data_IF_072647112563
#
_entry.id   IF_072647112563
#
_cell.length_a   1.000
_cell.length_b   1.000
_cell.length_c   1.000
_cell.angle_alpha   90.00
_cell.angle_beta   90.00
_cell.angle_gamma   90.00
#
_symmetry.space_group_name_H-M   'P 1'
#
loop_
_entity.id
_entity.type
_entity.pdbx_description
1 polymer ?
#
# COMPACT_ATOMS: atom_id res chain seq x y z
N UNK A 1 45.96 28.70 -20.56
CA UNK A 1 44.72 28.88 -19.34
C UNK A 1 43.80 27.77 -19.51
N UNK A 2 43.80 27.10 -19.25
CA UNK A 2 42.75 25.74 -19.78
C UNK A 2 41.78 25.80 -19.08
N UNK A 3 40.15 26.46 -19.53
CA UNK A 3 39.13 26.39 -18.22
C UNK A 3 39.10 24.97 -18.08
N UNK A 4 38.53 24.65 -16.89
CA UNK A 4 38.00 23.63 -16.72
C UNK A 4 36.53 23.67 -16.63
N UNK A 5 35.79 22.17 -17.62
CA UNK A 5 34.77 22.09 -17.56
C UNK A 5 33.73 22.22 -16.43
N UNK A 6 32.66 23.28 -16.35
CA UNK A 6 31.59 23.03 -15.63
C UNK A 6 30.98 22.04 -15.47
N UNK A 7 30.84 21.03 -14.20
CA UNK A 7 30.22 20.12 -13.63
C UNK A 7 28.83 19.95 -14.16
N UNK A 8 28.33 19.73 -14.94
CA UNK A 8 26.32 20.22 -14.97
C UNK A 8 26.15 18.67 -13.66
N UNK A 9 25.60 19.65 -12.91
CA UNK A 9 25.34 18.79 -12.05
C UNK A 9 23.92 18.02 -12.11
N UNK A 10 24.17 16.77 -12.25
CA UNK A 10 23.10 15.51 -12.91
C UNK A 10 21.77 16.17 -12.42
N UNK A 11 20.52 16.02 -12.58
CA UNK A 11 19.12 16.57 -12.21
C UNK A 11 18.99 15.53 -11.19
N UNK A 12 18.30 16.25 -10.30
CA UNK A 12 18.02 15.15 -9.16
C UNK A 12 17.22 14.08 -8.95
N UNK A 13 17.08 12.92 -8.40
CA UNK A 13 16.61 12.01 -9.05
C UNK A 13 15.04 12.45 -8.82
N UNK A 14 14.65 12.69 -7.79
CA UNK A 14 12.97 13.20 -7.35
C UNK A 14 12.75 14.03 -8.61
N UNK A 15 13.18 14.84 -9.57
CA UNK A 15 12.72 15.70 -10.74
C UNK A 15 12.58 14.58 -11.61
N UNK A 16 13.73 13.95 -12.03
CA UNK A 16 13.66 13.01 -13.04
C UNK A 16 12.36 11.89 -12.78
N UNK A 17 12.23 11.48 -11.84
CA UNK A 17 11.30 10.40 -11.54
C UNK A 17 10.11 10.84 -11.58
N UNK A 18 10.00 11.76 -10.60
CA UNK A 18 8.54 12.46 -11.23
C UNK A 18 8.19 12.66 -12.74
N UNK A 19 9.15 13.51 -13.17
CA UNK A 19 8.69 13.82 -14.58
C UNK A 19 8.51 12.28 -15.56
N UNK A 20 9.63 11.26 -15.77
CA UNK A 20 9.19 10.10 -15.80
C UNK A 20 7.54 9.35 -15.66
N UNK A 21 7.22 9.20 -14.14
CA UNK A 21 6.05 8.91 -13.81
C UNK A 21 4.96 10.01 -14.92
N UNK A 22 5.18 10.87 -14.41
CA UNK A 22 4.06 12.02 -15.11
C UNK A 22 3.95 11.63 -16.70
N UNK A 23 4.72 11.46 -17.21
CA UNK A 23 5.12 11.36 -18.78
C UNK A 23 4.37 9.61 -19.09
N UNK A 24 4.66 8.83 -18.47
CA UNK A 24 4.21 7.52 -18.18
C UNK A 24 2.67 7.46 -18.78
N UNK A 25 2.67 6.11 -20.37
CA UNK A 25 1.40 6.17 -20.18
C UNK A 25 1.16 4.86 -20.43
N UNK A 26 0.52 3.81 -20.56
CA UNK A 26 0.36 2.41 -20.81
C UNK A 26 0.33 1.71 -21.75
N UNK A 27 0.02 2.43 -22.93
CA UNK A 27 -0.56 1.91 -24.17
C UNK A 27 0.66 2.33 -25.24
N UNK A 28 1.85 2.89 -24.45
CA UNK A 28 3.51 2.84 -25.65
C UNK A 28 4.22 1.83 -25.00
N UNK A 29 3.89 0.28 -24.54
CA UNK A 29 5.03 -1.05 -24.48
C UNK A 29 5.03 -1.48 -25.76
N UNK A 30 5.94 -2.36 -25.52
CA UNK A 30 6.48 -3.38 -26.97
C UNK A 30 6.61 -4.87 -26.21
N UNK A 31 6.31 -4.67 -24.88
CA UNK A 31 6.61 -5.79 -23.67
C UNK A 31 5.33 -5.72 -22.68
N UNK A 32 4.24 -6.51 -22.78
CA UNK A 32 2.87 -6.24 -21.84
C UNK A 32 2.96 -6.04 -20.59
N UNK A 33 2.32 -5.06 -19.72
CA UNK A 33 2.10 -3.74 -19.05
C UNK A 33 2.86 -4.43 -17.70
N UNK A 34 3.91 -3.66 -17.56
CA UNK A 34 5.15 -4.18 -16.66
C UNK A 34 4.22 -3.94 -14.86
N UNK A 35 3.22 -2.76 -14.97
CA UNK A 35 2.86 -2.09 -14.50
C UNK A 35 1.37 -1.65 -14.71
N UNK A 36 0.55 -1.98 -14.42
CA UNK A 36 -0.97 -1.95 -14.99
C UNK A 36 -1.39 -0.34 -14.08
N UNK A 37 -2.54 -0.06 -14.74
CA UNK A 37 -3.17 1.74 -15.10
C UNK A 37 -3.26 2.29 -13.30
N UNK A 38 -3.52 1.19 -12.70
CA UNK A 38 -3.65 1.76 -11.00
C UNK A 38 -2.44 1.73 -10.18
N UNK A 39 -1.24 1.28 -10.28
CA UNK A 39 -0.64 0.80 -9.90
C UNK A 39 0.69 1.79 -10.15
N UNK A 40 0.45 2.33 -11.73
CA UNK A 40 1.09 3.43 -11.44
C UNK A 40 0.56 5.17 -11.35
N UNK A 41 -0.85 4.60 -11.07
CA UNK A 41 -1.95 5.92 -10.80
C UNK A 41 -1.19 6.18 -8.56
N UNK A 42 -1.24 5.20 -8.45
CA UNK A 42 -0.82 4.64 -6.69
C UNK A 42 0.74 5.47 -6.55
N UNK A 43 1.19 5.10 -7.66
CA UNK A 43 3.07 5.24 -7.86
C UNK A 43 2.98 6.79 -7.39
N UNK A 44 2.58 7.43 -8.47
CA UNK A 44 2.69 8.96 -8.80
C UNK A 44 1.95 9.81 -7.68
N UNK A 45 1.41 9.35 -7.26
CA UNK A 45 0.48 10.02 -5.87
C UNK A 45 1.13 9.41 -4.18
N UNK A 46 1.53 8.36 -4.53
CA UNK A 46 2.55 7.67 -3.11
C UNK A 46 4.03 7.45 -2.98
N UNK A 47 4.38 7.97 -4.01
CA UNK A 47 6.00 7.11 -4.45
C UNK A 47 6.76 8.02 -3.47
N UNK A 48 6.56 9.21 -2.93
CA UNK A 48 7.18 10.30 -2.14
C UNK A 48 6.39 10.67 -1.34
N UNK A 49 7.19 11.13 -0.10
CA UNK A 49 6.74 11.54 1.37
C UNK A 49 5.20 12.66 1.02
N UNK A 50 5.84 13.94 0.44
CA UNK A 50 5.09 14.89 0.33
C UNK A 50 3.65 14.69 -0.08
N UNK A 51 3.49 13.33 -1.43
CA UNK A 51 2.20 13.03 -2.02
C UNK A 51 1.75 11.88 -0.85
N UNK A 52 2.64 11.05 -0.23
CA UNK A 52 1.78 10.34 1.03
C UNK A 52 1.02 11.24 1.63
N UNK A 53 1.95 12.42 2.33
CA UNK A 53 0.89 12.94 3.21
C UNK A 53 -0.45 13.92 2.41
N UNK A 54 -0.22 14.39 1.42
CA UNK A 54 -1.37 14.70 0.87
C UNK A 54 -2.56 13.53 1.26
N UNK A 55 -2.64 13.08 0.82
CA UNK A 55 -3.75 11.66 1.35
C UNK A 55 -4.41 12.13 2.29
N UNK A 56 -3.77 12.82 3.90
CA UNK A 56 -4.18 12.97 4.65
C UNK A 56 -5.21 14.36 5.02
N UNK A 57 -4.71 15.26 3.89
CA UNK A 57 -5.56 16.38 3.67
C UNK A 57 -6.67 16.48 2.72
N UNK A 58 -7.55 15.18 2.20
CA UNK A 58 -8.39 14.90 1.42
C UNK A 58 -9.40 14.17 1.93
N UNK A 59 -9.29 14.39 3.62
CA UNK A 59 -10.12 13.99 4.64
C UNK A 59 -11.15 14.97 5.11
N UNK A 60 -12.31 15.17 5.02
CA UNK A 60 -12.61 16.04 5.71
C UNK A 60 -12.90 16.25 7.63
N UNK A 61 -12.21 17.20 7.80
CA UNK A 61 -12.23 17.25 9.48
C UNK A 61 -10.45 16.81 9.93
N UNK A 62 -9.94 16.71 8.94
CA UNK A 62 -8.72 16.35 8.94
C UNK A 62 -8.16 14.79 9.45
N UNK A 63 -6.54 14.63 10.00
CA UNK A 63 -6.48 13.81 10.04
C UNK A 63 -6.32 14.04 11.92
N UNK A 64 -7.18 12.49 12.37
CA UNK A 64 -7.35 12.67 13.77
C UNK A 64 -6.04 13.15 15.11
N UNK A 65 -5.18 12.31 14.21
CA UNK A 65 -4.07 12.55 15.37
C UNK A 65 -3.15 13.94 14.85
N UNK A 66 -3.29 14.80 14.08
CA UNK A 66 -2.73 15.57 13.80
C UNK A 66 -3.03 16.95 14.98
N UNK A 67 -4.24 16.55 15.64
CA UNK A 67 -4.79 17.86 16.38
C UNK A 67 -3.57 17.86 17.45
N UNK A 68 -3.34 19.02 18.17
CA UNK A 68 -2.43 19.72 19.13
C UNK A 68 -2.39 18.92 20.34
N UNK A 69 -3.73 18.78 20.61
CA UNK A 69 -3.91 17.99 21.83
C UNK A 69 -3.49 16.49 21.99
N UNK A 70 -3.28 15.98 21.06
CA UNK A 70 -2.69 14.46 21.25
C UNK A 70 -1.63 13.91 21.50
N UNK A 71 -0.55 15.01 21.10
CA UNK A 71 0.67 14.25 21.76
C UNK A 71 0.76 12.40 21.13
N UNK A 72 0.66 12.35 19.25
CA UNK A 72 0.35 11.05 19.40
C UNK A 72 1.36 10.70 17.92
N UNK A 73 2.01 9.96 18.06
CA UNK A 73 2.99 9.36 17.64
C UNK A 73 2.58 9.00 16.23
N UNK A 74 1.16 8.60 15.90
CA UNK A 74 0.83 8.18 15.14
C UNK A 74 -0.14 9.42 14.05
N UNK A 75 0.72 10.71 13.68
CA UNK A 75 0.90 11.97 13.34
C UNK A 75 0.72 11.55 11.56
N UNK A 76 0.14 12.23 10.37
CA UNK A 76 0.08 12.52 9.68
C UNK A 76 1.63 12.51 8.73
N UNK A 77 2.46 13.55 9.73
CA UNK A 77 3.55 13.42 8.94
C UNK A 77 4.76 12.34 8.98
N UNK A 78 4.49 11.58 10.37
CA UNK A 78 5.45 10.70 10.69
C UNK A 78 5.15 9.46 9.80
N UNK A 79 3.73 9.38 9.80
CA UNK A 79 3.25 8.04 8.92
C UNK A 79 3.68 7.95 7.86
N UNK A 80 3.50 9.57 6.83
CA UNK A 80 4.12 9.89 5.37
C UNK A 80 5.71 9.34 5.23
N UNK A 81 6.31 9.63 6.43
CA UNK A 81 7.86 10.00 6.27
C UNK A 81 8.34 8.29 6.56
N UNK A 82 7.39 7.71 7.41
CA UNK A 82 7.47 5.94 7.36
C UNK A 82 6.69 5.31 6.17
N UNK A 83 6.73 5.79 5.12
CA UNK A 83 5.84 5.21 3.98
C UNK A 83 4.27 5.00 3.86
N UNK A 84 3.72 4.97 4.59
CA UNK A 84 2.36 5.31 5.11
C UNK A 84 1.58 6.19 4.25
N UNK A 85 0.29 6.34 3.45
CA UNK A 85 -0.57 6.72 3.03
C UNK A 85 -1.82 6.37 3.89
N UNK A 86 -2.80 7.72 3.36
CA UNK A 86 -4.21 7.26 4.29
C UNK A 86 -5.15 6.62 2.60
N UNK A 87 -5.41 5.29 2.93
CA UNK A 87 -6.20 4.72 1.76
C UNK A 87 -7.80 4.97 1.81
N UNK A 88 -7.97 5.24 2.95
CA UNK A 88 -9.69 6.28 3.16
C UNK A 88 -10.95 4.70 3.35
N UNK A 89 -10.10 3.01 2.99
CA UNK A 89 -10.96 2.29 3.87
C UNK A 89 -11.25 2.60 5.10
N UNK A 90 -10.76 2.30 6.17
CA UNK A 90 -11.64 3.02 7.10
C UNK A 90 -10.63 4.29 8.00
N UNK A 91 -11.63 4.76 8.94
CA UNK A 91 -10.78 6.67 9.24
C UNK A 91 -10.14 6.29 10.00
N UNK A 92 -9.25 5.20 10.12
CA UNK A 92 -7.84 5.22 11.28
C UNK A 92 -6.57 4.30 10.47
N UNK A 93 -7.10 3.65 9.21
CA UNK A 93 -6.19 2.87 8.89
C UNK A 93 -5.21 3.33 7.22
N UNK A 94 -4.46 3.13 7.44
CA UNK A 94 -3.40 3.37 6.28
C UNK A 94 -2.48 2.04 5.62
N UNK A 95 -1.85 2.23 4.80
CA UNK A 95 -1.30 1.55 3.70
C UNK A 95 0.01 1.67 3.75
N UNK A 96 1.05 1.09 3.38
CA UNK A 96 2.84 1.33 2.80
C UNK A 96 2.64 1.30 1.85
N UNK A 97 3.03 2.36 0.71
CA UNK A 97 2.83 2.86 -0.55
C UNK A 97 3.91 1.47 -1.17
N UNK A 98 4.98 1.01 -0.06
CA UNK A 98 5.62 -0.13 -0.95
C UNK A 98 5.46 -1.43 -0.92
N UNK A 99 4.96 -1.83 0.75
CA UNK A 99 4.96 -3.40 1.28
C UNK A 99 3.21 -3.76 1.14
N UNK A 100 2.03 -2.76 0.77
CA UNK A 100 1.34 -3.03 1.00
C UNK A 100 0.16 -3.07 2.13
N UNK A 101 1.68 -3.13 3.24
CA UNK A 101 1.19 -3.42 4.69
C UNK A 101 -0.14 -2.51 5.24
N UNK A 102 -1.04 -2.68 5.71
CA UNK A 102 -2.18 -1.96 6.74
C UNK A 102 -2.24 -2.06 7.83
N UNK A 103 -2.00 -1.05 8.52
CA UNK A 103 -2.14 -0.75 10.15
C UNK A 103 -3.20 0.32 10.62
N UNK A 104 -3.89 -0.17 11.36
CA UNK A 104 -4.47 0.61 12.00
C UNK A 104 -4.12 1.72 13.45
N UNK A 105 -4.22 2.78 13.00
CA UNK A 105 -3.42 3.93 13.50
C UNK A 105 -4.06 4.58 15.26
N UNK A 106 -3.45 3.96 16.37
CA UNK A 106 -3.89 4.45 17.53
C UNK A 106 -2.73 5.74 17.97
N UNK A 107 -3.06 6.51 19.29
CA UNK A 107 -2.65 7.65 19.75
C UNK A 107 -1.14 7.09 19.72
N UNK A 108 -0.62 6.01 20.37
CA UNK A 108 0.64 5.85 20.93
C UNK A 108 1.43 4.46 19.95
N UNK A 109 1.18 4.67 18.77
CA UNK A 109 1.62 3.87 17.81
C UNK A 109 2.59 4.21 16.94
N UNK A 110 3.89 4.38 17.00
CA UNK A 110 4.91 4.67 16.59
C UNK A 110 5.14 4.08 14.93
N UNK A 111 4.77 4.72 14.10
CA UNK A 111 4.74 3.56 12.43
C UNK A 111 5.94 3.17 12.12
N UNK A 112 6.83 3.77 12.72
CA UNK A 112 8.35 3.14 11.99
C UNK A 112 8.94 1.75 13.38
N UNK A 113 8.74 1.64 14.67
CA UNK A 113 8.41 0.55 15.55
C UNK A 113 7.19 -0.77 14.53
N UNK A 114 6.04 0.05 14.39
CA UNK A 114 4.98 -1.54 14.07
C UNK A 114 5.09 -1.35 12.74
N UNK A 115 6.08 -1.13 11.70
CA UNK A 115 6.39 -1.18 10.00
C UNK A 115 7.45 -1.98 10.23
N UNK A 116 8.42 -1.84 11.42
CA UNK A 116 9.32 -3.14 11.34
C UNK A 116 8.95 -4.53 11.93
N UNK A 117 8.03 -4.36 13.01
CA UNK A 117 7.66 -5.38 13.86
C UNK A 117 6.93 -6.00 13.13
N UNK A 118 5.83 -6.04 12.29
CA UNK A 118 4.87 -6.17 11.20
C UNK A 118 5.61 -6.84 10.00
N UNK A 119 6.41 -6.04 9.24
CA UNK A 119 6.77 -6.66 8.21
C UNK A 119 8.12 -6.45 8.05
N UNK A 120 8.99 -6.88 8.97
CA UNK A 120 11.06 -6.47 8.66
C UNK A 120 11.84 -6.62 7.05
N UNK A 121 10.86 -7.22 6.64
CA UNK A 121 11.23 -7.69 5.30
C UNK A 121 11.02 -6.18 4.19
N UNK A 122 9.87 -5.48 4.78
CA UNK A 122 9.68 -4.56 3.51
C UNK A 122 11.33 -3.55 3.11
N UNK A 123 11.31 -3.56 1.73
CA UNK A 123 12.45 -2.48 1.56
C UNK A 123 12.87 -1.02 1.62
N UNK A 124 11.62 -0.50 2.08
CA UNK A 124 11.88 0.82 2.50
C UNK A 124 12.14 0.45 3.78
N UNK A 125 11.61 -0.08 4.53
CA UNK A 125 12.20 0.09 6.37
C UNK A 125 13.61 -0.61 6.02
N UNK A 126 14.00 -1.88 5.35
CA UNK A 126 15.44 -2.22 5.27
C UNK A 126 16.47 -1.34 4.65
N UNK A 127 16.00 -0.46 3.87
CA UNK A 127 16.94 0.16 3.42
C UNK A 127 17.78 1.27 4.30
N UNK A 128 16.94 2.11 5.19
CA UNK A 128 17.14 3.10 5.98
C UNK A 128 18.03 4.30 5.64
N UNK A 129 17.65 4.80 4.12
CA UNK A 129 17.76 5.86 3.84
C UNK A 129 16.80 6.82 3.56
N UNK A 130 17.04 8.28 3.48
CA UNK A 130 16.42 9.51 3.07
C UNK A 130 15.92 9.52 1.74
N UNK A 131 15.14 10.17 1.37
CA UNK A 131 14.26 9.93 -0.24
C UNK A 131 15.17 10.83 -0.73
N UNK A 132 15.54 11.82 -0.44
CA UNK A 132 16.96 12.64 -1.17
C UNK A 132 18.15 11.58 -1.11
N UNK A 133 18.77 10.64 -0.62
CA UNK A 133 19.84 10.08 -1.07
C UNK A 133 19.15 8.73 -1.81
N UNK A 134 17.92 8.37 -2.55
CA UNK A 134 17.58 7.07 -3.01
C UNK A 134 18.62 7.15 -4.38
N UNK A 135 18.79 6.07 -5.15
CA UNK A 135 19.53 5.93 -6.05
C UNK A 135 18.61 5.76 -7.23
N UNK A 136 18.80 5.39 -8.51
CA UNK A 136 17.92 4.89 -9.19
C UNK A 136 17.34 3.74 -8.76
N UNK A 137 18.89 2.77 -8.78
CA UNK A 137 18.50 1.32 -8.26
C UNK A 137 17.83 1.12 -7.00
N UNK A 138 17.41 1.92 -6.19
CA UNK A 138 16.73 2.23 -4.92
C UNK A 138 15.40 2.08 -5.36
N UNK A 139 14.70 3.61 -6.39
CA UNK A 139 13.88 3.30 -6.70
C UNK A 139 13.42 1.99 -7.62
N UNK A 140 14.19 0.88 -8.07
CA UNK A 140 13.87 -0.34 -8.98
C UNK A 140 13.48 -1.13 -7.57
N UNK A 141 13.96 -1.31 -7.38
CA UNK A 141 13.75 -2.20 -6.02
C UNK A 141 12.65 -1.42 -5.11
N UNK A 142 12.38 -0.65 -4.79
CA UNK A 142 10.73 -0.28 -4.39
C UNK A 142 9.69 -0.60 -5.10
N UNK A 143 9.68 -0.09 -6.61
CA UNK A 143 8.86 -0.74 -7.66
C UNK A 143 8.79 -1.94 -7.57
N UNK A 144 9.88 -2.85 -7.44
CA UNK A 144 9.66 -4.45 -7.09
C UNK A 144 9.24 -5.32 -6.52
N UNK A 145 9.41 -4.64 -5.24
CA UNK A 145 8.59 -5.00 -4.28
C UNK A 145 7.57 -4.85 -3.55
N UNK A 146 7.39 -3.51 -4.40
CA UNK A 146 5.47 -3.26 -4.27
C UNK A 146 4.67 -4.50 -5.28
N UNK A 147 5.51 -4.56 -6.66
CA UNK A 147 4.76 -5.36 -7.28
C UNK A 147 4.38 -6.59 -6.45
N UNK A 148 5.37 -7.09 -6.31
CA UNK A 148 5.76 -8.46 -5.29
C UNK A 148 4.49 -8.73 -4.03
N UNK A 149 4.15 -7.68 -3.32
CA UNK A 149 3.40 -7.40 -2.31
C UNK A 149 1.84 -7.25 -3.01
N UNK A 150 1.32 -6.84 -4.11
CA UNK A 150 0.73 -6.43 -4.47
C UNK A 150 0.11 -7.82 -5.12
N UNK A 151 1.03 -8.60 -6.16
CA UNK A 151 1.14 -10.34 -6.74
C UNK A 151 0.81 -10.71 -5.36
N UNK A 152 0.88 -10.64 -4.33
CA UNK A 152 0.91 -11.53 -3.02
C UNK A 152 -0.43 -11.56 -2.42
N UNK A 153 -0.67 -9.97 -2.10
CA UNK A 153 -2.33 -9.83 -1.63
C UNK A 153 -3.47 -10.07 -2.30
N UNK A 154 -3.43 -9.48 -3.65
CA UNK A 154 -4.28 -10.39 -4.74
C UNK A 154 -4.06 -12.15 -4.33
N UNK A 155 -3.49 -13.04 -4.73
CA UNK A 155 -2.94 -13.93 -4.25
C UNK A 155 -3.88 -15.14 -3.16
N UNK A 156 -3.78 -13.72 -2.04
CA UNK A 156 -4.20 -14.14 -0.51
C UNK A 156 -5.69 -13.45 -0.99
N UNK A 157 -6.21 -12.78 -1.47
CA UNK A 157 -7.82 -12.60 -1.56
C UNK A 157 -8.84 -13.76 -2.56
N UNK A 158 -7.86 -14.21 -3.45
CA UNK A 158 -8.58 -15.01 -4.27
C UNK A 158 -8.68 -16.53 -3.49
N UNK A 159 -7.80 -16.47 -2.65
CA UNK A 159 -7.58 -17.67 -1.82
C UNK A 159 -9.16 -18.01 -0.47
N UNK A 160 -9.41 -16.17 0.03
CA UNK A 160 -9.87 -16.15 1.00
C UNK A 160 -11.60 -16.23 0.25
N UNK A 161 -11.58 -15.70 -1.02
CA UNK A 161 -12.79 -16.16 -1.57
C UNK A 161 -13.23 -17.77 -2.30
N UNK A 162 -12.03 -18.10 -2.47
CA UNK A 162 -12.67 -19.47 -3.00
C UNK A 162 -12.51 -20.25 -1.58
N UNK A 163 -12.32 -19.69 -0.43
CA UNK A 163 -12.92 -20.42 0.92
C UNK A 163 -14.19 -20.11 1.35
N UNK A 164 -14.22 -18.91 0.96
CA UNK A 164 -15.74 -18.12 1.58
C UNK A 164 -17.04 -19.12 0.54
N UNK A 165 -16.54 -18.95 -1.10
CA UNK A 165 -17.94 -19.82 -1.68
C UNK A 165 -17.50 -21.53 -1.15
N UNK A 166 -16.41 -22.10 -0.82
CA UNK A 166 -16.85 -23.40 -0.33
C UNK A 166 -17.52 -23.47 1.35
N UNK A 167 -17.40 -22.48 1.90
CA UNK A 167 -18.15 -22.46 3.05
C UNK A 167 -19.83 -22.15 2.83
N UNK A 168 -20.02 -21.22 1.89
CA UNK A 168 -21.30 -20.83 1.72
C UNK A 168 -22.20 -21.95 1.17
N UNK A 169 -21.55 -22.85 0.03
CA UNK A 169 -21.58 -24.54 -0.46
C UNK A 169 -22.32 -25.87 0.81
N UNK A 170 -20.87 -25.49 1.80
CA UNK A 170 -21.26 -26.41 2.83
C UNK A 170 -22.83 -26.02 3.81
N UNK A 171 -22.92 -24.56 3.80
CA UNK A 171 -24.23 -24.15 4.86
C UNK A 171 -25.26 -24.21 4.30
N UNK A 172 -25.25 -23.99 2.64
CA UNK A 172 -26.59 -24.47 1.81
C UNK A 172 -27.06 -25.91 1.58
N UNK A 173 -26.01 -26.66 1.46
CA UNK A 173 -26.15 -28.14 1.72
C UNK A 173 -26.87 -28.68 3.34
N UNK A 174 -25.98 -28.26 4.07
CA UNK A 174 -26.68 -28.60 5.82
C UNK A 174 -28.15 -27.87 6.31
N UNK A 175 -28.42 -26.12 5.33
CA UNK A 175 -29.72 -26.35 5.36
C UNK A 175 -30.91 -26.87 4.13
N UNK A 176 -30.25 -27.30 3.33
CA UNK A 176 -30.92 -28.57 2.61
C UNK A 176 -31.49 -29.54 3.23
N UNK A 177 -30.16 -30.41 3.68
CA UNK A 177 -30.38 -31.47 4.39
C UNK A 177 -31.48 -31.39 5.57
N UNK A 178 -32.24 -29.96 6.04
CA UNK A 178 -32.73 -30.26 7.51
C UNK A 178 -34.28 -30.51 7.31
N UNK A 179 -34.59 -30.23 5.73
CA UNK A 179 -36.29 -30.19 5.28
C UNK A 179 -36.31 -31.90 5.14
N UNK A 180 -36.33 -33.02 5.50
CA UNK A 180 -36.74 -34.30 4.99
C UNK A 180 -36.84 -34.89 6.74
N UNK A 181 -37.86 -34.77 7.10
CA UNK A 181 -38.93 -35.43 8.42
C UNK A 181 -39.71 -36.36 7.61
N UNK A 182 -39.29 -37.38 7.60
CA UNK A 182 -40.30 -38.70 6.94
C UNK A 182 -41.66 -39.11 8.21
N UNK A 183 -42.83 -38.58 7.70
CA UNK A 183 -43.84 -38.43 8.22
C UNK A 183 -44.06 -40.00 8.36
N UNK A 184 -44.20 -40.32 9.86
CA UNK A 184 -44.54 -42.20 9.96
C UNK A 184 -45.49 -41.60 10.56
N UNK A 185 -46.38 -42.27 9.19
CA UNK A 185 -47.92 -43.07 9.12
C UNK A 185 -47.34 -44.17 10.53
N UNK A 186 -48.34 -44.09 11.31
CA UNK A 186 -49.05 -45.30 12.34
C UNK A 186 -49.87 -45.99 11.76
N UNK A 187 -49.63 -47.35 11.46
CA UNK A 187 -51.02 -48.15 10.90
C UNK A 187 -51.64 -48.93 12.06
N UNK A 188 -52.46 -48.30 12.44
CA UNK A 188 -53.73 -49.05 13.19
C UNK A 188 -54.05 -50.94 13.06
#
# INVERSE_FOLDING_TARGET
MTQKPKSQQLPDLQSNLRAALESYGPEKQTFGALFDGDDVAEMKNFFFAAGRLNSFAARQGGWTYDKPHKNASCSSKLLAENGFYFNAISRKSVTCAFCQLDVTCSAHLDPSVEHVRLNPRCYFVTMAKSEEQWTIEDAMYLLQFRRRALSMKAAEMRRHDAERRREERRQHFRNAGGETQPHRHAIS
#
